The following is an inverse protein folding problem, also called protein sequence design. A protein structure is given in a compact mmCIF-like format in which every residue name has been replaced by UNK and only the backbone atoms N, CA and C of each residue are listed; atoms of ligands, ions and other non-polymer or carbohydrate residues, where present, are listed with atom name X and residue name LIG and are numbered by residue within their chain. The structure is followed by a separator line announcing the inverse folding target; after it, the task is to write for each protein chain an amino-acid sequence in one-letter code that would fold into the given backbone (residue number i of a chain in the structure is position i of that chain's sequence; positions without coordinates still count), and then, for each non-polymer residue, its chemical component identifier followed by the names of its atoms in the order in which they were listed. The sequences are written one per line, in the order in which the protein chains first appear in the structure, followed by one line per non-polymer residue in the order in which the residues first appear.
data_IF_358344877489
#
_entry.id   IF_358344877489
#
_cell.length_a   1.000
_cell.length_b   1.000
_cell.length_c   1.000
_cell.angle_alpha   90.00
_cell.angle_beta   90.00
_cell.angle_gamma   90.00
#
_symmetry.space_group_name_H-M   'P 1'
#
loop_
_entity.id
_entity.type
_entity.pdbx_description
1 polymer ?
#
# COMPACT_ATOMS: atom_id res chain seq x y z
N UNK A 1 -86.92 -16.00 79.13
CA UNK A 1 -86.52 -17.20 78.97
C UNK A 1 -86.42 -17.50 77.63
N UNK A 2 -84.72 -17.71 77.50
CA UNK A 2 -83.86 -18.47 76.21
C UNK A 2 -82.17 -18.34 76.61
N UNK A 3 -81.60 -19.52 77.21
CA UNK A 3 -80.49 -19.34 77.25
C UNK A 3 -79.93 -19.67 75.36
N UNK A 4 -78.58 -19.39 75.04
CA UNK A 4 -77.89 -20.43 74.42
C UNK A 4 -76.35 -20.01 74.14
N UNK A 5 -75.56 -20.43 74.76
CA UNK A 5 -74.40 -20.92 74.94
C UNK A 5 -73.52 -20.25 73.96
N UNK A 6 -72.33 -19.74 74.36
CA UNK A 6 -70.86 -19.89 73.66
C UNK A 6 -70.40 -21.43 73.68
N UNK A 7 -70.43 -21.43 72.21
CA UNK A 7 -69.37 -22.14 71.55
C UNK A 7 -67.93 -21.97 71.46
N UNK A 8 -66.91 -22.48 71.61
CA UNK A 8 -65.22 -22.19 72.02
C UNK A 8 -65.09 -23.03 70.40
N UNK A 9 -64.11 -22.31 69.90
CA UNK A 9 -63.68 -22.28 68.62
C UNK A 9 -62.24 -21.63 68.57
N UNK A 10 -61.36 -22.71 68.80
CA UNK A 10 -59.94 -22.07 68.30
C UNK A 10 -59.47 -22.51 67.17
N UNK A 11 -58.87 -21.60 66.18
CA UNK A 11 -58.11 -21.88 64.95
C UNK A 11 -57.01 -20.37 65.03
N UNK A 12 -55.58 -21.02 64.70
CA UNK A 12 -54.92 -20.17 63.89
C UNK A 12 -54.58 -19.02 64.17
N UNK A 13 -53.97 -18.10 64.98
CA UNK A 13 -52.69 -17.27 64.66
C UNK A 13 -52.38 -17.46 63.25
N UNK A 14 -52.71 -16.50 62.51
CA UNK A 14 -51.99 -16.27 61.48
C UNK A 14 -51.15 -15.38 62.16
N UNK A 15 -49.73 -15.89 62.41
CA UNK A 15 -48.94 -14.75 62.03
C UNK A 15 -48.39 -13.68 60.82
N UNK A 16 -48.64 -12.59 60.60
CA UNK A 16 -48.78 -11.46 59.77
C UNK A 16 -46.87 -11.20 60.39
N UNK A 17 -46.39 -12.07 59.42
CA UNK A 17 -44.94 -11.90 59.16
C UNK A 17 -44.66 -10.22 58.26
N UNK A 18 -44.28 -9.44 58.74
CA UNK A 18 -44.53 -7.60 58.00
C UNK A 18 -43.43 -7.45 57.14
N UNK A 19 -44.40 -7.56 56.48
CA UNK A 19 -44.19 -7.33 54.82
C UNK A 19 -42.67 -6.77 54.14
N UNK A 20 -42.46 -5.67 54.97
CA UNK A 20 -41.11 -5.27 54.93
C UNK A 20 -39.88 -6.29 55.21
N UNK A 21 -39.83 -6.99 56.27
CA UNK A 21 -39.15 -8.16 56.75
C UNK A 21 -38.45 -9.22 55.45
N UNK A 22 -40.11 -9.60 55.15
CA UNK A 22 -39.73 -10.37 53.95
C UNK A 22 -39.41 -10.05 52.61
N UNK A 23 -39.52 -8.86 51.94
CA UNK A 23 -38.53 -7.70 51.03
C UNK A 23 -37.63 -7.83 51.19
N UNK A 24 -36.90 -7.18 52.69
CA UNK A 24 -35.68 -7.13 52.85
C UNK A 24 -34.96 -9.09 52.86
N UNK A 25 -35.41 -9.74 53.21
CA UNK A 25 -35.13 -11.10 53.07
C UNK A 25 -35.11 -11.72 51.94
N UNK A 26 -35.84 -11.13 51.07
CA UNK A 26 -35.84 -11.70 49.79
C UNK A 26 -34.63 -10.66 48.72
N UNK A 27 -34.86 -9.39 48.96
CA UNK A 27 -33.67 -8.91 48.24
C UNK A 27 -32.44 -8.94 48.93
N UNK A 28 -31.83 -9.68 50.02
CA UNK A 28 -31.09 -10.60 50.47
C UNK A 28 -30.57 -11.62 49.71
N UNK A 29 -31.17 -12.41 49.22
CA UNK A 29 -31.24 -13.62 49.09
C UNK A 29 -31.02 -13.47 47.45
N UNK A 30 -31.46 -12.73 46.63
CA UNK A 30 -31.40 -12.29 45.62
C UNK A 30 -30.13 -11.77 44.86
N UNK A 31 -29.50 -10.90 46.22
CA UNK A 31 -28.31 -10.53 46.05
C UNK A 31 -27.00 -11.64 45.98
N UNK A 32 -27.23 -12.53 47.14
CA UNK A 32 -26.35 -13.42 47.45
C UNK A 32 -26.72 -14.48 46.26
N UNK A 33 -27.74 -14.71 45.45
CA UNK A 33 -27.68 -15.72 44.29
C UNK A 33 -27.05 -14.93 43.18
N UNK A 34 -27.56 -13.63 43.37
CA UNK A 34 -26.55 -12.64 42.48
C UNK A 34 -24.62 -12.69 42.86
N UNK A 35 -24.22 -12.81 43.69
CA UNK A 35 -22.93 -12.90 43.82
C UNK A 35 -22.22 -14.08 43.54
N UNK A 36 -23.33 -15.10 43.78
CA UNK A 36 -22.78 -16.52 43.20
C UNK A 36 -22.74 -16.88 42.05
N UNK A 37 -23.42 -16.92 41.14
CA UNK A 37 -23.30 -16.37 39.57
C UNK A 37 -22.06 -15.82 39.37
N UNK A 38 -22.24 -14.34 40.06
CA UNK A 38 -20.70 -13.43 39.54
C UNK A 38 -19.08 -14.11 39.53
N UNK A 39 -19.25 -15.16 41.35
CA UNK A 39 -18.27 -16.26 41.24
C UNK A 39 -18.31 -17.33 40.35
N UNK A 40 -19.02 -17.52 40.06
CA UNK A 40 -19.21 -19.05 39.06
C UNK A 40 -18.59 -18.62 37.86
N UNK A 41 -18.77 -17.28 37.13
CA UNK A 41 -18.52 -17.02 35.78
C UNK A 41 -17.00 -16.68 36.07
N UNK A 42 -16.67 -16.38 36.84
CA UNK A 42 -15.13 -15.86 37.46
C UNK A 42 -14.65 -16.96 37.38
N UNK A 43 -14.79 -17.89 37.80
CA UNK A 43 -14.21 -19.22 38.05
C UNK A 43 -14.27 -19.97 36.93
N UNK A 44 -15.08 -20.14 35.71
CA UNK A 44 -15.40 -20.84 34.59
C UNK A 44 -14.92 -19.92 33.65
N UNK A 45 -14.96 -18.72 33.85
CA UNK A 45 -13.12 -17.65 32.78
C UNK A 45 -11.76 -17.81 32.79
N UNK A 46 -11.80 -18.13 34.24
CA UNK A 46 -10.24 -18.74 34.85
C UNK A 46 -9.95 -19.83 34.72
N UNK A 47 -10.98 -21.00 34.53
CA UNK A 47 -10.76 -22.41 33.90
C UNK A 47 -10.70 -22.60 32.19
N UNK A 48 -11.08 -21.73 31.49
CA UNK A 48 -11.54 -21.96 30.29
C UNK A 48 -9.87 -20.92 30.36
N UNK A 49 -9.47 -20.03 30.97
CA UNK A 49 -8.44 -19.11 30.74
C UNK A 49 -6.95 -20.50 30.78
N UNK A 50 -7.01 -20.84 31.94
CA UNK A 50 -6.30 -22.19 32.06
C UNK A 50 -5.98 -23.55 30.96
N UNK A 51 -7.21 -23.76 30.44
CA UNK A 51 -7.61 -24.68 29.44
C UNK A 51 -6.96 -24.53 28.21
N UNK A 52 -7.03 -22.95 27.55
CA UNK A 52 -6.88 -22.59 26.03
C UNK A 52 -5.32 -22.44 26.77
N UNK A 53 -4.66 -22.29 27.80
CA UNK A 53 -2.78 -22.25 27.50
C UNK A 53 -3.28 -20.57 27.10
N UNK A 54 -3.60 -19.39 27.79
CA UNK A 54 -3.29 -17.92 27.54
C UNK A 54 -2.18 -17.81 27.96
N UNK A 55 -0.84 -18.06 27.39
CA UNK A 55 0.20 -17.46 27.21
C UNK A 55 0.19 -16.34 28.09
N UNK A 56 1.28 -16.17 29.20
CA UNK A 56 0.95 -14.92 29.77
C UNK A 56 1.71 -13.85 28.65
N UNK A 57 1.16 -12.84 28.45
CA UNK A 57 1.99 -12.06 27.94
C UNK A 57 3.16 -11.12 28.48
N UNK A 58 4.23 -11.69 27.88
CA UNK A 58 5.55 -11.66 29.00
C UNK A 58 5.93 -10.24 29.62
N UNK A 59 6.00 -10.74 30.64
CA UNK A 59 6.34 -9.04 31.52
C UNK A 59 7.48 -8.10 31.10
N UNK A 60 8.32 -9.50 29.85
CA UNK A 60 9.21 -8.16 29.46
C UNK A 60 9.13 -6.75 28.46
N UNK A 61 9.82 -5.88 28.70
CA UNK A 61 9.60 -4.42 27.55
C UNK A 61 9.63 -5.01 26.62
N UNK A 62 8.34 -4.44 25.91
CA UNK A 62 8.06 -4.67 24.55
C UNK A 62 9.48 -4.67 23.87
N UNK A 63 10.25 -5.80 22.88
CA UNK A 63 11.16 -5.22 22.35
C UNK A 63 10.96 -3.95 21.63
N UNK A 64 12.04 -3.14 21.54
CA UNK A 64 12.01 -1.66 20.83
C UNK A 64 12.43 -2.20 19.88
N UNK A 65 11.39 -2.14 19.02
CA UNK A 65 11.51 -2.42 17.61
C UNK A 65 12.33 -1.31 17.06
N UNK A 66 13.27 -1.50 15.83
CA UNK A 66 13.92 -0.62 16.07
C UNK A 66 13.19 0.75 14.47
N UNK A 67 13.10 1.69 15.00
CA UNK A 67 12.17 2.66 14.21
C UNK A 67 12.79 2.41 12.97
N UNK A 68 11.14 1.65 12.05
CA UNK A 68 11.50 1.75 11.03
C UNK A 68 11.55 2.85 9.66
N UNK A 69 12.62 3.28 9.46
CA UNK A 69 13.13 4.90 8.94
C UNK A 69 12.21 4.07 7.17
N UNK A 70 10.79 5.35 6.77
CA UNK A 70 10.24 5.08 5.77
C UNK A 70 11.53 5.60 5.19
N UNK A 71 11.68 5.01 3.50
CA UNK A 71 12.84 5.37 3.28
C UNK A 71 12.47 7.03 2.42
N UNK A 72 13.54 8.11 2.27
CA UNK A 72 13.42 9.26 2.05
C UNK A 72 12.54 9.47 0.94
N UNK A 73 12.35 8.86 -0.02
CA UNK A 73 11.62 8.68 -1.70
C UNK A 73 10.28 8.36 -1.38
N UNK A 74 9.50 7.91 0.13
CA UNK A 74 8.39 8.10 -0.04
C UNK A 74 7.94 9.35 1.14
N UNK A 75 8.51 10.17 1.72
CA UNK A 75 8.23 11.35 1.95
C UNK A 75 7.79 12.04 0.84
N UNK A 76 6.36 13.10 0.93
CA UNK A 76 6.13 13.80 0.10
C UNK A 76 6.55 14.68 -1.25
N UNK A 77 7.39 15.60 -0.70
CA UNK A 77 8.30 16.46 -1.98
C UNK A 77 9.09 15.64 -2.40
N UNK A 78 9.88 14.13 -2.57
CA UNK A 78 10.57 13.37 -3.21
C UNK A 78 9.47 12.82 -4.00
N UNK A 79 8.51 12.44 -3.42
CA UNK A 79 7.37 11.39 -4.11
C UNK A 79 6.41 12.24 -5.48
N UNK A 80 6.38 13.72 -4.84
CA UNK A 80 5.73 14.17 -6.04
C UNK A 80 6.53 14.60 -7.07
N UNK A 81 8.18 15.01 -6.58
CA UNK A 81 9.16 15.25 -7.71
C UNK A 81 9.06 14.29 -8.66
N UNK A 82 9.51 12.94 -7.99
CA UNK A 82 9.66 11.54 -8.79
C UNK A 82 8.20 11.51 -9.87
N UNK A 83 6.81 11.80 -9.20
CA UNK A 83 5.46 11.49 -9.98
C UNK A 83 5.59 12.80 -11.29
N UNK A 84 6.21 14.08 -10.70
CA UNK A 84 6.07 15.17 -12.41
C UNK A 84 7.23 14.74 -13.40
N UNK A 85 8.47 13.99 -12.79
CA UNK A 85 9.14 13.31 -13.86
C UNK A 85 8.75 12.31 -14.59
N UNK A 86 8.26 11.45 -13.96
CA UNK A 86 7.56 10.14 -14.77
C UNK A 86 6.42 10.64 -15.65
N UNK A 87 5.75 11.74 -15.44
CA UNK A 87 4.52 12.23 -16.24
C UNK A 87 5.17 13.60 -17.52
N UNK A 88 6.37 13.64 -17.00
CA UNK A 88 6.85 14.31 -18.19
C UNK A 88 8.01 13.65 -18.98
N UNK A 89 8.68 12.71 -18.51
CA UNK A 89 9.44 12.12 -19.63
C UNK A 89 8.23 10.88 -20.38
N UNK A 90 7.04 10.28 -19.68
CA UNK A 90 6.31 9.63 -20.38
C UNK A 90 5.54 10.68 -21.39
N UNK A 91 5.12 11.58 -21.02
CA UNK A 91 4.68 13.13 -22.48
C UNK A 91 5.59 13.06 -23.07
N UNK A 92 7.09 13.21 -23.28
CA UNK A 92 8.68 13.01 -23.82
C UNK A 92 7.98 11.86 -24.99
N UNK A 93 7.96 10.82 -24.14
CA UNK A 93 8.20 9.62 -25.03
C UNK A 93 7.05 9.22 -25.64
N UNK A 94 5.83 9.29 -24.72
CA UNK A 94 4.55 9.89 -25.89
C UNK A 94 4.73 10.31 -27.31
N UNK A 95 4.98 11.64 -27.12
CA UNK A 95 5.07 12.18 -28.29
C UNK A 95 5.70 11.15 -29.26
N UNK A 96 7.23 11.03 -29.02
CA UNK A 96 8.00 10.17 -29.68
C UNK A 96 7.17 8.85 -30.42
N UNK A 97 7.22 8.28 -29.42
CA UNK A 97 6.27 6.84 -29.80
C UNK A 97 5.55 7.45 -30.90
N UNK A 98 4.41 8.34 -30.27
CA UNK A 98 3.35 8.60 -31.60
C UNK A 98 3.77 8.66 -32.93
N UNK A 99 4.80 9.97 -32.63
CA UNK A 99 5.58 10.30 -34.07
C UNK A 99 6.13 9.28 -34.85
N UNK A 100 7.05 8.55 -34.47
CA UNK A 100 7.14 7.11 -34.88
C UNK A 100 6.25 6.15 -35.56
N UNK A 101 5.72 6.36 -35.01
CA UNK A 101 4.30 5.43 -35.05
C UNK A 101 2.99 5.49 -36.41
N UNK A 102 2.89 7.04 -36.00
CA UNK A 102 2.36 7.81 -37.24
C UNK A 102 2.62 8.17 -38.86
N UNK A 103 4.46 7.97 -38.44
CA UNK A 103 5.15 8.29 -40.07
C UNK A 103 6.23 6.99 -39.74
N UNK A 104 5.72 5.83 -39.96
CA UNK A 104 7.08 4.82 -40.21
C UNK A 104 7.76 4.68 -41.38
N UNK A 105 6.85 5.08 -42.15
CA UNK A 105 7.61 5.41 -43.14
C UNK A 105 8.40 6.40 -43.54
N UNK A 106 8.95 7.43 -43.11
CA UNK A 106 10.05 8.27 -42.14
C UNK A 106 10.80 7.66 -41.36
N UNK A 107 10.18 7.25 -40.81
CA UNK A 107 11.01 6.42 -39.66
C UNK A 107 11.92 5.22 -39.89
N UNK A 108 11.38 4.04 -40.88
CA UNK A 108 11.82 2.98 -41.61
C UNK A 108 13.14 3.95 -42.56
N UNK A 109 13.03 5.12 -43.34
CA UNK A 109 13.76 5.84 -44.18
C UNK A 109 15.08 6.25 -43.58
N UNK A 110 14.75 6.69 -42.28
CA UNK A 110 15.48 6.85 -41.12
C UNK A 110 16.65 6.09 -41.05
N UNK A 111 15.91 4.90 -40.22
CA UNK A 111 16.57 3.31 -39.96
C UNK A 111 17.51 2.85 -40.76
N UNK A 112 16.78 3.07 -41.94
CA UNK A 112 17.64 2.21 -43.14
C UNK A 112 19.09 3.47 -43.13
N UNK A 113 19.09 5.20 -43.26
CA UNK A 113 19.64 5.70 -43.31
C UNK A 113 21.08 5.35 -42.15
N UNK A 114 20.96 4.72 -41.08
CA UNK A 114 21.76 3.87 -40.19
C UNK A 114 22.41 3.09 -40.92
N UNK A 115 21.90 2.10 -41.46
CA UNK A 115 22.57 1.24 -41.86
C UNK A 115 22.38 -0.02 -40.89
N UNK A 116 20.84 -0.16 -40.17
CA UNK A 116 20.49 -0.67 -39.61
C UNK A 116 20.13 -2.26 -40.17
N UNK A 117 19.92 -3.39 -39.35
CA UNK A 117 19.26 -4.57 -39.90
C UNK A 117 17.76 -4.87 -39.77
N UNK A 118 17.50 -4.96 -40.97
CA UNK A 118 16.01 -4.85 -40.69
C UNK A 118 14.89 -3.32 -40.24
N UNK A 119 15.06 -2.49 -41.29
CA UNK A 119 15.03 -0.57 -40.77
C UNK A 119 12.70 -0.96 -40.67
N UNK A 120 13.11 -1.98 -41.61
CA UNK A 120 10.75 -2.07 -41.08
C UNK A 120 10.57 -2.53 -39.81
N UNK A 121 11.44 -3.83 -39.22
CA UNK A 121 10.62 -4.28 -37.96
C UNK A 121 11.39 -3.28 -36.98
N UNK A 122 12.66 -2.43 -36.85
CA UNK A 122 13.26 -1.87 -35.81
C UNK A 122 12.09 -0.63 -35.87
N UNK A 123 11.46 0.05 -36.61
CA UNK A 123 11.04 0.78 -36.91
C UNK A 123 9.55 0.91 -35.67
N UNK A 124 8.97 -0.42 -35.75
CA UNK A 124 7.93 -0.76 -35.35
C UNK A 124 8.36 -1.15 -34.05
N UNK A 125 9.04 -1.86 -33.93
CA UNK A 125 9.58 -2.22 -32.05
C UNK A 125 10.31 -0.79 -31.32
N UNK A 126 10.66 0.12 -31.92
CA UNK A 126 11.08 1.18 -31.23
C UNK A 126 9.89 2.17 -30.72
N UNK A 127 8.85 2.65 -32.25
CA UNK A 127 7.88 3.27 -31.63
C UNK A 127 6.73 2.35 -31.23
N UNK A 128 6.91 1.43 -30.84
CA UNK A 128 5.79 0.41 -29.48
C UNK A 128 6.33 0.31 -28.73
N UNK A 129 7.76 0.21 -28.34
CA UNK A 129 8.25 0.13 -27.40
C UNK A 129 8.60 1.60 -26.55
N UNK A 130 8.48 2.64 -26.87
CA UNK A 130 8.44 3.91 -26.74
C UNK A 130 6.60 3.95 -25.86
N UNK A 131 6.07 4.34 -26.91
CA UNK A 131 4.94 4.06 -26.50
C UNK A 131 4.35 3.45 -24.81
N UNK A 132 4.59 1.87 -24.69
CA UNK A 132 4.39 1.32 -23.99
C UNK A 132 5.69 1.71 -22.55
N UNK A 133 6.33 2.65 -23.13
CA UNK A 133 7.28 2.88 -22.01
C UNK A 133 6.55 4.32 -21.23
N UNK A 134 6.02 5.08 -22.04
CA UNK A 134 5.60 6.11 -21.70
C UNK A 134 4.14 5.69 -20.94
N UNK A 135 3.60 4.62 -21.71
CA UNK A 135 1.97 4.12 -20.53
C UNK A 135 2.40 3.71 -19.24
N UNK A 136 3.62 2.76 -19.33
CA UNK A 136 4.48 1.83 -18.13
C UNK A 136 4.38 3.49 -16.87
N UNK A 137 5.05 4.16 -17.33
CA UNK A 137 5.65 5.30 -16.52
C UNK A 137 4.57 6.05 -15.81
N UNK A 138 3.17 6.21 -16.86
CA UNK A 138 2.00 7.19 -16.43
C UNK A 138 1.30 6.77 -15.32
N UNK A 139 1.09 5.06 -15.78
CA UNK A 139 1.00 4.43 -14.29
C UNK A 139 1.64 4.07 -13.07
N UNK A 140 3.12 4.15 -13.41
CA UNK A 140 3.80 3.86 -12.31
C UNK A 140 3.92 2.23 -12.10
N UNK A 141 3.52 1.97 -13.31
CA UNK A 141 3.78 -0.15 -13.50
C UNK A 141 5.58 -0.49 -13.71
N UNK A 142 5.77 -1.26 -13.11
CA UNK A 142 7.19 -1.72 -13.20
C UNK A 142 8.44 -0.65 -13.71
N UNK A 143 8.81 0.66 -12.98
CA UNK A 143 8.93 1.77 -13.32
C UNK A 143 10.31 1.82 -13.65
N UNK A 144 11.42 0.67 -12.81
CA UNK A 144 12.87 0.42 -13.23
C UNK A 144 12.95 -0.55 -14.17
N UNK A 145 11.75 -1.52 -15.00
CA UNK A 145 11.91 -2.11 -16.31
C UNK A 145 12.08 -0.76 -17.26
N UNK A 146 10.74 0.23 -16.84
CA UNK A 146 10.40 1.22 -17.74
C UNK A 146 12.03 2.08 -17.64
N UNK A 147 12.18 2.28 -16.92
CA UNK A 147 13.50 3.19 -16.98
C UNK A 147 14.30 2.42 -17.36
N UNK A 148 15.01 1.68 -17.51
CA UNK A 148 15.92 0.59 -18.05
C UNK A 148 15.63 0.80 -19.98
N UNK A 149 14.79 0.56 -19.96
CA UNK A 149 14.07 0.70 -21.70
C UNK A 149 14.30 2.08 -22.19
N UNK A 150 13.91 2.94 -21.12
CA UNK A 150 14.27 4.29 -21.66
C UNK A 150 15.39 4.79 -21.37
N UNK A 151 16.58 4.26 -20.86
CA UNK A 151 18.25 4.85 -20.92
C UNK A 151 18.30 3.76 -21.86
N UNK A 152 18.10 2.36 -22.24
CA UNK A 152 19.03 1.56 -23.44
C UNK A 152 18.58 2.14 -24.80
N UNK A 153 16.69 2.91 -24.67
CA UNK A 153 16.79 3.73 -26.27
C UNK A 153 17.44 5.08 -26.04
N UNK A 154 17.45 5.67 -25.29
CA UNK A 154 17.88 7.02 -25.20
C UNK A 154 19.78 7.09 -25.70
N UNK A 155 20.51 5.66 -24.70
CA UNK A 155 21.98 5.32 -24.91
C UNK A 155 21.99 5.12 -26.48
N UNK A 156 21.26 4.03 -26.81
CA UNK A 156 21.37 3.63 -28.65
C UNK A 156 21.30 4.33 -29.41
N UNK A 157 19.91 5.69 -29.46
CA UNK A 157 19.73 6.51 -29.96
C UNK A 157 21.03 7.50 -29.89
N UNK A 158 21.77 8.20 -28.56
CA UNK A 158 22.79 8.87 -28.52
C UNK A 158 23.71 8.52 -29.54
N UNK A 159 24.15 7.22 -28.93
CA UNK A 159 25.11 6.65 -29.63
C UNK A 159 25.53 6.40 -31.26
N UNK A 160 24.34 5.85 -31.96
CA UNK A 160 23.66 5.60 -33.14
C UNK A 160 23.86 6.58 -33.69
N UNK A 161 22.74 7.39 -33.37
CA UNK A 161 22.32 8.69 -34.32
C UNK A 161 23.15 10.16 -34.22
N UNK A 162 23.20 10.27 -32.82
CA UNK A 162 23.79 12.03 -32.23
C UNK A 162 25.44 12.00 -32.47
N UNK A 163 25.86 10.78 -31.86
CA UNK A 163 27.41 10.79 -31.72
C UNK A 163 28.20 10.24 -32.59
N UNK A 164 27.25 9.11 -33.70
CA UNK A 164 28.07 8.59 -34.77
C UNK A 164 28.64 9.29 -35.99
N UNK A 165 28.16 10.47 -36.44
CA UNK A 165 28.72 11.66 -37.27
C UNK A 165 29.75 12.27 -36.64
N UNK A 166 30.62 11.49 -35.55
CA UNK A 166 31.98 12.09 -35.37
C UNK A 166 32.24 13.28 -33.90
N UNK A 167 31.26 14.52 -34.37
CA UNK A 167 31.44 15.66 -33.54
C UNK A 167 30.52 15.98 -32.88
N UNK A 168 30.06 15.91 -31.54
CA UNK A 168 28.98 16.70 -31.10
C UNK A 168 28.61 18.04 -30.84
N UNK A 169 29.99 18.57 -31.37
CA UNK A 169 29.75 20.20 -31.40
C UNK A 169 29.93 20.50 -32.22
N UNK A 170 28.27 20.96 -33.04
CA UNK A 170 28.01 21.87 -34.38
C UNK A 170 28.30 23.01 -34.32
N UNK A 171 29.30 24.11 -34.97
CA UNK A 171 29.75 24.97 -34.79
C UNK A 171 28.77 26.37 -35.46
N UNK A 172 27.73 26.94 -34.61
CA UNK A 172 26.85 27.85 -35.09
C UNK A 172 25.54 27.16 -34.45
N UNK A 173 25.41 26.49 -33.72
CA UNK A 173 23.99 25.75 -32.48
C UNK A 173 24.64 26.06 -31.21
N UNK A 174 24.16 26.13 -30.37
CA UNK A 174 24.07 26.65 -28.82
C UNK A 174 24.23 25.01 -28.02
N UNK A 175 24.41 24.62 -27.48
CA UNK A 175 24.62 23.45 -26.88
C UNK A 175 25.28 21.90 -27.63
N UNK A 176 25.44 21.09 -27.81
CA UNK A 176 25.52 19.75 -28.04
C UNK A 176 24.21 19.15 -28.24
N UNK A 177 25.16 18.25 -29.87
CA UNK A 177 23.90 16.83 -30.30
C UNK A 177 23.46 16.06 -29.58
N UNK A 178 22.47 16.06 -28.69
CA UNK A 178 22.03 14.33 -28.04
C UNK A 178 21.65 14.77 -26.97
N UNK A 179 21.72 15.90 -26.36
CA UNK A 179 21.41 16.86 -25.37
C UNK A 179 19.78 16.41 -24.73
N UNK A 180 19.07 15.98 -25.25
CA UNK A 180 17.30 15.44 -25.09
C UNK A 180 18.08 14.04 -24.57
N UNK A 181 18.29 13.32 -25.59
CA UNK A 181 18.72 11.58 -25.38
C UNK A 181 19.72 11.38 -24.22
N UNK A 182 20.82 12.64 -23.89
CA UNK A 182 21.65 12.37 -22.53
C UNK A 182 20.73 12.62 -21.47
N UNK A 183 19.89 13.56 -21.55
CA UNK A 183 19.16 13.79 -20.29
C UNK A 183 17.86 12.57 -20.03
N UNK A 184 17.07 12.10 -21.15
CA UNK A 184 16.16 10.98 -21.24
C UNK A 184 16.99 10.11 -20.52
N UNK A 185 18.25 9.55 -20.70
CA UNK A 185 19.13 8.28 -20.34
C UNK A 185 19.53 8.55 -18.90
N UNK A 186 20.19 9.67 -18.61
CA UNK A 186 20.01 9.98 -17.04
C UNK A 186 18.60 9.47 -16.23
N UNK A 187 17.68 10.72 -16.40
CA UNK A 187 16.25 10.23 -16.07
C UNK A 187 16.00 8.77 -16.26
N UNK A 188 16.33 8.07 -17.00
CA UNK A 188 15.83 6.26 -17.01
C UNK A 188 17.19 5.43 -16.16
N UNK A 189 17.97 6.23 -16.37
CA UNK A 189 18.65 6.02 -14.84
C UNK A 189 18.60 5.73 -13.71
N UNK A 190 18.12 7.42 -13.45
CA UNK A 190 17.15 7.67 -11.81
C UNK A 190 16.12 6.97 -11.59
N UNK A 191 15.05 6.54 -12.80
CA UNK A 191 14.15 5.75 -12.42
C UNK A 191 14.45 4.64 -12.21
N UNK A 192 15.72 4.25 -13.04
CA UNK A 192 15.86 2.58 -12.01
C UNK A 192 16.21 2.28 -11.22
N UNK A 193 17.60 3.45 -10.62
CA UNK A 193 17.51 2.87 -9.68
C UNK A 193 17.42 3.60 -8.21
N UNK A 194 16.39 5.09 -8.12
CA UNK A 194 15.86 5.34 -7.26
C UNK A 194 14.60 4.47 -6.87
N UNK A 195 13.94 4.14 -8.34
CA UNK A 195 12.64 3.32 -8.33
C UNK A 195 11.25 4.59 -8.28
N UNK A 196 10.33 3.46 -8.09
CA UNK A 196 8.74 4.11 -8.40
C UNK A 196 8.33 5.55 -7.66
N UNK A 197 8.29 5.74 -6.44
CA UNK A 197 8.60 6.81 -5.51
C UNK A 197 6.73 6.34 -5.13
N UNK A 198 6.44 6.78 -4.11
CA UNK A 198 5.30 6.40 -3.38
C UNK A 198 4.03 6.78 -4.43
N UNK A 199 4.03 7.73 -5.28
CA UNK A 199 2.52 7.95 -6.26
C UNK A 199 2.77 6.99 -7.76
N UNK A 200 3.23 5.89 -7.18
CA UNK A 200 3.02 4.42 -8.21
C UNK A 200 2.38 3.67 -7.85
N UNK A 201 1.69 2.86 -8.79
CA UNK A 201 1.06 1.84 -8.33
C UNK A 201 2.40 0.27 -7.96
N UNK A 202 2.97 0.48 -8.32
CA UNK A 202 4.47 -0.42 -7.58
C UNK A 202 4.59 -0.14 -6.70
N UNK A 203 4.72 1.58 -5.88
CA UNK A 203 5.19 1.87 -5.03
C UNK A 203 4.12 1.45 -4.08
N UNK A 204 2.64 2.13 -4.16
CA UNK A 204 1.97 1.14 -3.48
C UNK A 204 1.73 -0.33 -3.05
N UNK A 205 1.75 -1.35 -3.97
CA UNK A 205 2.43 -2.65 -3.75
C UNK A 205 3.40 -2.84 -3.05
N UNK A 206 4.28 -2.60 -3.23
CA UNK A 206 5.51 -2.52 -2.13
C UNK A 206 5.30 -2.24 -0.52
N UNK A 207 4.80 -0.68 -0.09
CA UNK A 207 4.45 -0.97 0.90
C UNK A 207 3.40 -1.35 1.74
N UNK A 208 2.18 -1.95 0.46
CA UNK A 208 1.57 -2.74 1.54
C UNK A 208 1.77 -4.15 1.63
N UNK A 209 2.98 -4.54 1.19
CA UNK A 209 4.00 -5.86 1.33
C UNK A 209 4.89 -5.73 2.65
N UNK A 210 5.13 -4.30 3.06
CA UNK A 210 6.52 -3.92 4.25
C UNK A 210 5.09 -4.20 5.24
N UNK A 211 3.98 -3.72 5.43
CA UNK A 211 2.70 -3.62 6.50
C UNK A 211 2.35 -4.71 6.65
N UNK A 212 2.31 -5.55 5.84
CA UNK A 212 1.75 -7.11 6.09
C UNK A 212 3.44 -8.42 6.63
N UNK A 213 4.54 -8.17 6.43
CA UNK A 213 5.50 -8.24 7.02
C UNK A 213 5.90 -7.34 8.42
N UNK A 214 5.19 -6.62 8.89
CA UNK A 214 6.03 -6.03 9.88
C UNK A 214 5.01 -6.27 11.30
N UNK A 215 3.24 -6.91 10.73
CA UNK A 215 1.92 -7.48 11.71
C UNK A 215 2.77 -9.41 11.77
N UNK A 216 3.63 -10.06 11.51
CA UNK A 216 3.75 -10.82 11.90
C UNK A 216 5.59 -10.80 12.64
#
# INVERSE_FOLDING_TARGET
MSNNTHRTGSTEATQILDSDVLREANAAAAEAETDDWANQRAQDRAARDRALGKVPTSSAPDPVLPAVHKPTTEKFFPSLGLFLLRLVTAGIMGVHGFQKLTDITGTEGFMSSLGLPSPYYMAWGIGIAELLAAVALVFGLLTRVAGLGIAALSIGALAMVQWGAGNPFQSGKAGFVGELELLLAAVGLTLLFVGPGRWSIDGQIRANRRKNKARY
#
